data_IF_986371597734
#
_entry.id   IF_986371597734
#
_cell.length_a   1.000
_cell.length_b   1.000
_cell.length_c   1.000
_cell.angle_alpha   90.00
_cell.angle_beta   90.00
_cell.angle_gamma   90.00
#
_symmetry.space_group_name_H-M   'P 1'
#
loop_
_entity.id
_entity.type
_entity.pdbx_description
1 polymer ?
#
# COMPACT_ATOMS: atom_id res chain seq x y z
N UNK A 1 5.48 -0.31 -18.64
CA UNK A 1 6.10 -0.77 -19.69
C UNK A 1 6.06 -2.51 -19.86
N UNK A 2 7.02 -2.74 -18.63
CA UNK A 2 6.50 -4.23 -18.34
C UNK A 2 5.68 -4.93 -17.67
N UNK A 3 4.61 -4.46 -17.16
CA UNK A 3 3.73 -4.96 -17.15
C UNK A 3 2.23 -5.24 -17.67
N UNK A 4 2.59 -3.86 -18.59
CA UNK A 4 1.59 -4.03 -20.23
C UNK A 4 1.97 -4.98 -20.96
N UNK A 5 3.13 -5.54 -21.09
CA UNK A 5 3.53 -5.88 -22.32
C UNK A 5 3.50 -7.63 -22.08
N UNK A 6 3.65 -7.90 -20.67
CA UNK A 6 3.83 -8.92 -20.12
C UNK A 6 2.14 -9.85 -19.66
N UNK A 7 0.97 -8.88 -19.53
CA UNK A 7 0.01 -9.57 -18.93
C UNK A 7 -0.81 -9.00 -19.79
N UNK A 8 -0.63 -8.50 -20.79
CA UNK A 8 -2.46 -8.42 -22.16
C UNK A 8 -3.22 -7.59 -20.95
N UNK A 9 -4.66 -7.31 -21.66
CA UNK A 9 -5.92 -7.19 -21.09
C UNK A 9 -5.94 -7.91 -20.21
N UNK A 10 -6.23 -8.94 -20.25
CA UNK A 10 -6.84 -10.11 -19.09
C UNK A 10 -5.63 -10.82 -18.41
N UNK A 11 -4.73 -10.26 -18.22
CA UNK A 11 -3.28 -10.59 -17.04
C UNK A 11 -2.75 -11.99 -17.29
N UNK A 12 -1.93 -12.20 -16.33
CA UNK A 12 -1.19 -13.46 -16.41
C UNK A 12 -1.79 -13.87 -14.84
N UNK A 13 -2.19 -15.24 -14.87
CA UNK A 13 -2.82 -15.80 -13.64
C UNK A 13 -3.99 -15.38 -13.52
N UNK A 14 -4.80 -14.61 -14.36
CA UNK A 14 -6.30 -14.22 -14.25
C UNK A 14 -6.28 -12.94 -13.25
N UNK A 15 -4.92 -12.47 -13.35
CA UNK A 15 -4.49 -10.98 -12.75
C UNK A 15 -4.54 -10.11 -13.26
N UNK A 16 -5.69 -8.98 -13.59
CA UNK A 16 -5.85 -7.96 -14.45
C UNK A 16 -4.86 -6.88 -14.22
N UNK A 17 -3.91 -5.80 -14.72
CA UNK A 17 -3.29 -5.20 -15.00
C UNK A 17 -3.56 -4.08 -14.34
N UNK A 18 -5.34 -3.78 -13.82
CA UNK A 18 -5.75 -2.77 -13.61
C UNK A 18 -6.10 -3.25 -11.82
N UNK A 19 -5.56 -4.69 -11.53
CA UNK A 19 -5.89 -4.93 -9.94
C UNK A 19 -4.94 -5.15 -9.48
N UNK A 20 -3.26 -5.24 -10.52
CA UNK A 20 -2.09 -5.42 -10.13
C UNK A 20 -1.68 -3.96 -9.99
N UNK A 21 -1.60 -3.20 -10.87
CA UNK A 21 -1.43 -1.93 -10.52
C UNK A 21 -2.04 -1.18 -9.36
N UNK A 22 -3.28 -1.43 -9.15
CA UNK A 22 -4.23 -0.59 -8.21
C UNK A 22 -3.80 -1.16 -6.31
N UNK A 23 -3.33 -2.69 -6.50
CA UNK A 23 -2.97 -3.28 -5.58
C UNK A 23 -1.87 -2.88 -4.64
N UNK A 24 -0.67 -2.78 -5.84
CA UNK A 24 0.91 -2.65 -5.67
C UNK A 24 1.45 -1.33 -5.69
N UNK A 25 0.52 -0.32 -6.29
CA UNK A 25 0.74 1.37 -6.12
C UNK A 25 0.48 1.63 -5.08
N UNK A 26 -0.07 1.22 -3.87
CA UNK A 26 -1.47 1.56 -2.49
C UNK A 26 -0.48 0.67 -1.56
N UNK A 27 -0.12 0.72 -0.54
CA UNK A 27 0.55 0.32 0.62
C UNK A 27 -0.57 0.57 2.01
N UNK A 28 -1.14 -0.58 3.07
CA UNK A 28 -1.54 -0.07 3.69
C UNK A 28 -0.93 0.73 4.94
N UNK A 29 -0.76 1.94 5.21
CA UNK A 29 -0.45 3.14 5.90
C UNK A 29 -0.32 2.73 7.46
N UNK A 30 -1.74 2.63 7.94
CA UNK A 30 -2.05 2.52 9.04
C UNK A 30 -1.16 1.14 9.72
N UNK A 31 -1.16 0.04 8.91
CA UNK A 31 -0.18 -0.81 9.26
C UNK A 31 1.23 -0.70 9.40
N UNK A 32 1.19 0.23 8.18
CA UNK A 32 3.10 0.44 8.28
C UNK A 32 3.39 1.32 9.61
N UNK A 33 2.70 1.78 9.71
CA UNK A 33 3.03 2.74 11.09
C UNK A 33 2.80 1.98 12.12
N UNK A 34 2.32 1.32 12.28
CA UNK A 34 1.78 0.18 13.06
C UNK A 34 3.01 -0.91 13.65
N UNK A 35 3.48 -1.26 12.74
CA UNK A 35 4.72 -1.66 12.90
C UNK A 35 6.03 -1.16 12.99
N UNK A 36 6.01 0.16 12.25
CA UNK A 36 7.30 0.91 12.69
C UNK A 36 7.13 1.17 13.67
N UNK A 37 5.99 1.63 14.51
CA UNK A 37 5.75 2.29 15.84
C UNK A 37 6.67 0.94 16.98
N UNK A 38 5.89 -0.66 16.53
CA UNK A 38 6.50 -1.81 17.48
C UNK A 38 8.41 -2.12 17.26
N UNK A 39 8.57 -1.48 15.94
CA UNK A 39 9.73 -2.57 15.33
C UNK A 39 10.87 -1.17 14.74
N UNK A 40 10.96 -0.28 14.46
CA UNK A 40 11.68 0.96 14.14
C UNK A 40 11.57 2.14 14.99
N UNK A 41 11.90 3.39 14.19
CA UNK A 41 12.25 4.39 15.57
C UNK A 41 11.18 5.33 15.08
N UNK A 42 11.42 6.92 15.56
CA UNK A 42 10.53 7.70 15.33
C UNK A 42 10.52 8.29 14.23
N UNK A 43 12.19 8.37 13.04
CA UNK A 43 11.92 8.69 11.69
C UNK A 43 11.12 7.78 10.85
N UNK A 44 11.43 6.50 11.48
CA UNK A 44 10.58 5.12 10.45
C UNK A 44 9.29 5.76 10.40
N UNK A 45 8.30 5.62 11.44
CA UNK A 45 7.22 6.23 11.89
C UNK A 45 6.50 7.96 11.32
N UNK A 46 7.53 9.06 11.85
CA UNK A 46 7.53 10.23 10.38
C UNK A 46 7.58 10.28 9.25
N UNK A 47 8.50 8.41 8.26
CA UNK A 47 8.45 9.03 6.82
C UNK A 47 6.96 8.38 6.40
N UNK A 48 5.91 7.61 7.23
CA UNK A 48 4.59 7.14 6.60
C UNK A 48 3.69 8.73 6.12
N UNK A 49 4.32 10.25 6.52
CA UNK A 49 3.49 11.03 5.67
C UNK A 49 3.75 11.25 4.48
N UNK A 50 5.24 11.34 4.01
CA UNK A 50 5.70 10.98 2.52
C UNK A 50 5.11 9.76 2.36
N UNK A 51 5.11 8.35 2.79
CA UNK A 51 4.27 7.49 2.30
C UNK A 51 3.01 7.72 2.18
N UNK A 52 2.21 8.69 2.73
CA UNK A 52 1.05 8.93 2.65
C UNK A 52 0.36 9.25 1.01
N UNK A 53 1.18 10.05 0.33
CA UNK A 53 1.01 10.49 -1.25
C UNK A 53 0.62 9.45 -1.76
N UNK A 54 0.55 7.91 -1.38
CA UNK A 54 0.27 6.83 -2.34
C UNK A 54 -1.01 6.58 -2.18
N UNK A 55 -1.65 6.87 -0.89
CA UNK A 55 -2.68 6.38 0.07
C UNK A 55 -4.20 7.19 -1.30
N UNK A 56 -4.28 6.52 -2.24
CA UNK A 56 -5.46 7.18 -2.99
C UNK A 56 -5.24 6.34 -4.56
N UNK A 57 -5.95 6.67 -5.44
CA UNK A 57 -5.96 6.75 -7.05
C UNK A 57 -4.37 7.00 -7.82
N UNK A 58 -3.67 8.00 -7.23
CA UNK A 58 -2.95 9.26 -7.99
C UNK A 58 -1.70 8.27 -8.36
N UNK A 59 -1.06 7.71 -7.88
CA UNK A 59 0.12 6.62 -8.25
C UNK A 59 0.03 5.46 -9.40
N UNK A 60 -1.34 4.66 -9.08
CA UNK A 60 -2.05 3.86 -9.99
C UNK A 60 -2.97 4.82 -11.44
N UNK A 61 -3.30 5.94 -11.24
CA UNK A 61 -3.26 6.73 -12.54
C UNK A 61 -2.12 7.23 -13.08
N UNK A 62 -1.07 7.72 -12.43
CA UNK A 62 -0.03 8.12 -12.65
C UNK A 62 0.89 6.90 -13.58
N UNK A 63 0.51 5.69 -12.96
CA UNK A 63 1.26 4.38 -13.81
C UNK A 63 0.46 3.81 -14.69
N UNK A 64 -1.41 4.16 -14.53
CA UNK A 64 -1.67 3.86 -15.67
C UNK A 64 -1.64 4.25 -17.19
N UNK A 65 -1.63 5.80 -16.76
CA UNK A 65 -1.64 6.48 -17.77
C UNK A 65 -0.25 6.49 -18.81
N UNK A 66 1.02 6.31 -17.75
CA UNK A 66 2.24 6.35 -18.54
C UNK A 66 3.03 4.95 -18.84
N UNK A 67 2.24 4.03 -18.68
CA UNK A 67 2.26 2.77 -19.00
C UNK A 67 1.40 2.52 -20.58
N UNK A 68 0.95 3.65 -20.51
CA UNK A 68 0.00 3.39 -21.91
C UNK A 68 -1.14 3.01 -21.61
N UNK A 69 -1.64 2.45 -20.57
CA UNK A 69 -2.68 1.39 -20.86
C UNK A 69 -4.44 2.25 -20.55
N UNK A 70 -4.05 3.21 -19.78
CA UNK A 70 -5.59 4.22 -19.80
C UNK A 70 -5.26 5.38 -20.20
N UNK A 71 -6.32 6.22 -20.58
CA UNK A 71 -6.26 7.55 -20.87
C UNK A 71 -6.95 8.34 -19.82
N UNK A 72 -6.43 8.76 -19.11
CA UNK A 72 -6.18 9.71 -17.88
C UNK A 72 -6.03 11.19 -18.30
N UNK A 73 -7.21 11.93 -17.96
CA UNK A 73 -7.10 12.99 -18.03
C UNK A 73 -6.27 14.45 -16.97
N UNK A 74 -5.31 14.76 -17.36
CA UNK A 74 -4.53 15.62 -16.27
C UNK A 74 -5.38 16.23 -15.42
N UNK A 75 -6.36 16.98 -15.41
CA UNK A 75 -7.30 17.39 -14.74
C UNK A 75 -7.97 16.45 -13.43
N UNK A 76 -7.86 15.10 -13.69
CA UNK A 76 -8.08 13.95 -12.76
C UNK A 76 -6.76 13.96 -12.06
N UNK A 77 -5.62 13.86 -12.58
CA UNK A 77 -4.12 13.70 -11.95
C UNK A 77 -4.32 15.11 -10.98
N UNK A 78 -4.65 16.32 -11.42
CA UNK A 78 -4.32 17.17 -10.54
C UNK A 78 -5.84 17.74 -9.62
N UNK A 79 -6.73 16.98 -10.13
CA UNK A 79 -8.13 16.89 -8.68
C UNK A 79 -7.39 16.14 -7.44
N UNK A 80 -6.47 14.84 -8.02
CA UNK A 80 -6.25 14.15 -6.69
C UNK A 80 -5.24 14.93 -5.77
N UNK A 81 -4.74 15.86 -6.08
CA UNK A 81 -3.26 16.66 -5.73
C UNK A 81 -3.51 17.66 -5.21
N UNK A 82 -4.80 18.73 -5.55
CA UNK A 82 -5.26 19.65 -5.07
C UNK A 82 -5.46 19.53 -3.25
N UNK A 83 -5.95 17.99 -2.39
CA UNK A 83 -6.41 18.08 -1.04
C UNK A 83 -5.25 18.05 -0.65
N UNK A 84 -3.83 17.43 -1.19
CA UNK A 84 -2.85 17.71 -0.27
C UNK A 84 -1.97 18.84 -0.21
N UNK A 85 -2.30 19.67 -1.49
CA UNK A 85 -1.73 20.95 -1.52
C UNK A 85 -2.35 22.51 -0.22
N UNK A 86 -4.14 21.59 -0.31
CA UNK A 86 -4.47 22.87 0.67
C UNK A 86 -3.93 21.82 1.87
N UNK A 87 -3.96 20.60 2.73
CA UNK A 87 -3.62 20.47 4.17
C UNK A 87 -2.24 20.47 3.96
N UNK A 88 -1.36 21.02 3.13
CA UNK A 88 0.30 21.41 3.28
C UNK A 88 0.42 23.12 3.39
N UNK A 89 -0.78 23.67 2.66
CA UNK A 89 -0.56 25.37 3.21
C UNK A 89 -0.82 25.45 4.13
N UNK A 90 -2.60 24.40 4.95
CA UNK A 90 -3.20 25.12 6.07
C UNK A 90 -2.25 24.78 7.18
N UNK A 91 -1.49 23.34 7.25
CA UNK A 91 -0.75 23.01 8.05
C UNK A 91 0.74 23.64 8.40
N UNK A 92 0.62 24.47 7.61
CA UNK A 92 1.77 25.25 7.27
C UNK A 92 1.57 26.76 7.96
N UNK A 93 0.07 27.26 7.59
CA UNK A 93 -0.30 28.18 8.11
C UNK A 93 -1.25 28.42 9.86
N UNK A 94 -1.61 27.32 9.88
CA UNK A 94 -2.06 26.97 11.24
C UNK A 94 -1.37 25.85 11.75
N UNK A 95 -0.92 26.04 13.21
CA UNK A 95 -0.29 25.01 14.08
C UNK A 95 -1.49 24.16 14.65
N UNK A 96 -2.02 25.29 15.04
CA UNK A 96 -3.57 24.77 15.75
C UNK A 96 -4.35 23.77 14.83
N UNK A 97 -4.59 23.62 13.99
CA UNK A 97 -5.05 23.09 12.88
C UNK A 97 -4.16 22.02 12.13
N UNK A 98 -2.91 22.37 12.01
CA UNK A 98 -2.18 20.86 11.73
C UNK A 98 -1.93 20.34 13.25
N UNK A 99 -1.96 20.07 14.58
CA UNK A 99 -2.21 19.48 15.26
C UNK A 99 -3.74 19.19 15.61
N UNK A 100 -5.12 19.34 14.82
CA UNK A 100 -5.84 19.11 15.07
C UNK A 100 -6.16 17.97 14.03
N UNK A 101 -6.21 18.11 12.38
CA UNK A 101 -5.34 17.14 11.67
C UNK A 101 -4.73 16.11 11.93
N UNK A 102 -3.67 16.63 12.54
CA UNK A 102 -2.18 15.21 13.02
C UNK A 102 -3.34 14.39 13.87
N UNK A 103 -3.91 14.77 14.84
CA UNK A 103 -4.25 13.80 16.07
C UNK A 103 -5.07 13.41 15.27
N UNK A 104 -5.98 13.60 14.75
CA UNK A 104 -7.69 13.46 14.08
C UNK A 104 -6.66 11.66 12.65
N UNK A 105 -6.10 11.73 12.81
CA UNK A 105 -5.19 10.10 11.54
C UNK A 105 -5.77 9.06 12.28
N UNK A 106 -5.31 8.89 14.10
CA UNK A 106 -6.20 7.78 14.41
C UNK A 106 -7.37 7.21 14.39
N UNK A 107 -8.13 8.73 14.82
CA UNK A 107 -9.68 8.51 14.76
C UNK A 107 -9.94 8.15 13.70
N UNK A 108 -9.58 8.75 12.60
CA UNK A 108 -10.18 8.69 10.69
C UNK A 108 -9.73 7.02 10.38
N UNK A 109 -8.53 6.10 11.19
CA UNK A 109 -8.73 4.48 10.94
C UNK A 109 -9.71 4.11 11.13
N UNK A 110 -10.55 4.01 12.30
CA UNK A 110 -11.76 3.07 12.24
C UNK A 110 -12.50 3.35 11.56
N UNK A 111 -12.82 5.41 11.60
CA UNK A 111 -13.92 5.72 10.93
C UNK A 111 -14.16 5.11 9.26
N UNK A 112 -12.64 5.05 8.31
CA UNK A 112 -12.57 4.62 7.42
C UNK A 112 -12.01 3.21 6.87
N UNK A 113 -11.99 2.33 7.80
CA UNK A 113 -11.70 0.86 7.87
C UNK A 113 -12.70 0.34 8.90
N UNK A 114 -13.95 0.52 9.11
CA UNK A 114 -14.74 -0.02 9.17
C UNK A 114 -15.66 0.07 8.57
N UNK A 115 -16.17 0.60 7.97
CA UNK A 115 -17.27 1.16 6.71
C UNK A 115 -16.62 0.46 5.26
N UNK A 116 -15.56 0.53 5.23
CA UNK A 116 -14.73 -0.44 4.40
C UNK A 116 -14.78 -2.16 4.27
N UNK A 117 -14.61 -2.17 5.84
CA UNK A 117 -14.84 -3.76 6.11
C UNK A 117 -16.31 -4.28 5.73
N UNK A 118 -16.80 -3.61 6.40
CA UNK A 118 -18.28 -3.59 6.32
C UNK A 118 -19.38 -3.64 4.97
N UNK A 119 -19.04 -3.05 3.93
CA UNK A 119 -18.92 -3.12 2.53
C UNK A 119 -18.75 -3.63 1.74
N UNK A 120 -17.58 -4.68 2.53
CA UNK A 120 -16.58 -5.71 1.91
C UNK A 120 -18.23 -7.55 1.59
N UNK A 121 -18.42 -7.52 0.21
CA UNK A 121 -18.76 -8.40 0.27
C UNK A 121 -17.59 -9.92 0.45
N UNK A 122 -17.69 -10.72 1.15
CA UNK A 122 -17.12 -11.74 1.16
C UNK A 122 -17.25 -13.14 0.37
N UNK A 123 -18.05 -12.92 -0.23
CA UNK A 123 -18.82 -13.82 -1.14
C UNK A 123 -18.03 -13.47 -2.54
N UNK A 124 -17.70 -12.10 -2.73
CA UNK A 124 -16.94 -11.65 -3.91
C UNK A 124 -15.56 -11.61 -3.15
N UNK A 125 -14.87 -11.64 -2.22
CA UNK A 125 -13.60 -12.17 -2.00
C UNK A 125 -12.88 -13.67 -2.39
N UNK A 126 -14.25 -14.46 -2.06
CA UNK A 126 -14.04 -16.24 -2.37
C UNK A 126 -14.32 -15.76 -4.07
N UNK A 127 -15.28 -14.96 -4.28
CA UNK A 127 -15.25 -15.42 -6.15
C UNK A 127 -13.92 -15.00 -6.52
N UNK A 128 -12.95 -13.73 -5.72
CA UNK A 128 -11.58 -13.38 -6.07
C UNK A 128 -10.44 -14.81 -6.41
N UNK A 129 -11.30 -15.78 -5.68
CA UNK A 129 -10.44 -16.98 -5.94
C UNK A 129 -8.83 -16.54 -5.77
N UNK A 130 -8.35 -17.74 -6.12
CA UNK A 130 -6.59 -18.20 -6.33
C UNK A 130 -5.74 -16.72 -6.93
N UNK A 131 -6.06 -15.80 -8.11
CA UNK A 131 -5.73 -14.97 -8.46
C UNK A 131 -5.47 -13.39 -7.17
N UNK A 132 -7.15 -13.45 -6.25
CA UNK A 132 -6.80 -12.27 -5.52
C UNK A 132 -5.81 -12.69 -4.40
N UNK A 133 -6.04 -14.62 -4.04
CA UNK A 133 -5.00 -14.81 -2.98
C UNK A 133 -3.32 -14.54 -3.18
N UNK A 134 -3.09 -14.88 -4.32
CA UNK A 134 -1.81 -14.74 -5.18
C UNK A 134 -1.55 -13.18 -5.09
N UNK A 135 -2.29 -12.36 -5.50
CA UNK A 135 -1.99 -11.10 -5.42
C UNK A 135 -1.54 -10.59 -3.86
N UNK A 136 -2.29 -10.66 -3.25
CA UNK A 136 -1.89 -10.39 -1.66
C UNK A 136 -0.76 -11.09 -1.14
N UNK A 137 -0.02 -11.78 -1.65
CA UNK A 137 0.80 -12.84 -1.21
C UNK A 137 2.17 -11.81 -1.98
N UNK A 138 1.94 -11.34 -3.31
CA UNK A 138 2.72 -10.94 -4.30
C UNK A 138 2.96 -9.64 -4.16
N UNK A 139 1.63 -8.92 -2.82
CA UNK A 139 2.12 -7.38 -2.66
C UNK A 139 3.30 -7.82 -1.21
N UNK A 140 3.16 -8.68 -0.36
CA UNK A 140 3.75 -8.44 0.73
C UNK A 140 5.15 -9.15 0.38
N UNK A 141 5.83 -9.37 -0.87
CA UNK A 141 6.86 -9.77 -1.27
C UNK A 141 7.54 -8.54 -2.12
N UNK A 142 6.80 -6.77 -2.39
CA UNK A 142 6.92 -6.01 -2.51
C UNK A 142 7.95 -5.13 -1.77
N UNK A 143 7.64 -5.58 -0.76
CA UNK A 143 8.01 -4.30 0.87
C UNK A 143 9.81 -5.65 0.80
N UNK A 144 10.19 -6.62 0.07
CA UNK A 144 11.80 -6.89 0.25
C UNK A 144 12.41 -5.82 -0.56
N UNK A 145 11.60 -5.44 -1.61
CA UNK A 145 12.54 -3.81 -2.64
C UNK A 145 12.84 -2.81 -1.77
N UNK A 146 11.86 -2.34 -0.71
CA UNK A 146 12.38 -1.18 0.13
C UNK A 146 12.91 -1.95 1.71
N UNK A 147 13.20 -2.88 1.75
CA UNK A 147 14.01 -3.83 2.57
C UNK A 147 15.34 -3.87 2.46
N UNK A 148 15.70 -4.14 1.09
CA UNK A 148 16.81 -3.87 0.42
C UNK A 148 17.61 -2.30 0.63
N UNK A 149 16.54 -1.68 -0.06
CA UNK A 149 17.11 -0.17 -0.54
C UNK A 149 17.39 0.41 0.79
N UNK A 150 16.61 0.30 1.92
CA UNK A 150 17.40 1.05 3.36
C UNK A 150 18.10 0.23 3.64
N UNK A 151 18.72 -1.07 3.26
CA UNK A 151 20.03 -1.49 3.75
C UNK A 151 20.72 -0.98 2.79
N UNK A 152 20.71 -0.71 1.74
CA UNK A 152 21.44 0.00 0.93
C UNK A 152 22.38 1.20 1.12
N UNK A 153 20.96 1.96 2.10
CA UNK A 153 21.24 3.46 2.63
C UNK A 153 21.63 3.25 4.35
N UNK A 154 22.60 1.76 4.24
CA UNK A 154 22.73 1.64 5.91
C UNK A 154 21.89 2.23 6.73
N UNK A 155 20.31 2.30 6.79
CA UNK A 155 18.77 2.33 7.61
C UNK A 155 18.65 1.02 7.95
N UNK A 156 17.72 1.06 9.27
CA UNK A 156 16.69 0.07 9.67
C UNK A 156 16.32 -0.78 8.49
N UNK A 157 16.07 -1.60 8.34
CA UNK A 157 15.22 -2.22 6.57
C UNK A 157 13.84 -3.20 7.37
N UNK A 158 13.93 -3.62 8.33
CA UNK A 158 12.94 -3.72 8.65
C UNK A 158 10.97 -3.67 8.58
N UNK A 159 11.57 -1.95 9.18
CA UNK A 159 10.35 -1.34 8.44
C UNK A 159 9.62 -1.14 6.73
N UNK A 160 10.69 -1.58 5.85
CA UNK A 160 10.52 -1.57 4.96
C UNK A 160 9.84 -2.80 4.40
N UNK A 161 10.18 -3.77 5.02
CA UNK A 161 9.23 -4.92 4.93
C UNK A 161 7.63 -4.52 4.88
N UNK A 162 7.14 -3.70 6.10
CA UNK A 162 6.04 -3.10 5.95
C UNK A 162 5.37 -2.93 5.09
N UNK A 163 5.81 -2.32 4.24
CA UNK A 163 5.41 -1.65 2.60
C UNK A 163 4.45 -2.72 2.36
N UNK A 164 4.99 -3.74 1.97
CA UNK A 164 4.67 -4.95 1.50
C UNK A 164 3.28 -5.39 2.08
N UNK A 165 2.24 -4.22 1.93
CA UNK A 165 0.71 -4.82 2.35
C UNK A 165 -0.14 -4.15 0.81
N UNK A 166 -0.86 -4.25 0.76
CA UNK A 166 -1.97 -3.82 -0.24
C UNK A 166 -3.11 -2.58 0.72
N UNK A 167 -3.15 -1.89 0.62
CA UNK A 167 -4.52 -0.69 1.82
C UNK A 167 -5.67 -1.29 1.04
N UNK A 168 -6.65 -0.33 2.47
CA UNK A 168 -8.15 -0.71 2.04
C UNK A 168 -8.77 0.31 1.32
N UNK A 169 -8.00 1.57 1.17
CA UNK A 169 -8.76 2.36 0.31
C UNK A 169 -8.40 2.31 -1.44
N UNK A 170 -7.10 0.91 -1.38
CA UNK A 170 -6.60 0.65 -2.78
C UNK A 170 -8.54 -0.12 -3.48
N UNK A 171 -9.41 -0.35 -2.48
CA UNK A 171 -10.05 -1.39 -3.30
C UNK A 171 -11.10 -0.81 -4.43
N UNK A 172 -11.22 0.81 -3.72
CA UNK A 172 -12.11 1.52 -5.01
C UNK A 172 -11.09 1.76 -6.17
N UNK A 173 -10.07 2.17 -6.37
CA UNK A 173 -9.49 2.68 -7.36
C UNK A 173 -9.65 1.95 -8.24
N UNK A 174 -9.92 0.70 -8.89
CA UNK A 174 -10.31 0.33 -10.18
C UNK A 174 -11.63 0.44 -10.38
N UNK A 175 -12.83 0.79 -9.85
CA UNK A 175 -14.15 1.76 -10.01
C UNK A 175 -13.89 3.39 -10.28
N UNK A 176 -12.78 4.00 -9.67
CA UNK A 176 -12.48 5.40 -10.16
C UNK A 176 -11.36 4.97 -11.48
N UNK A 177 -10.40 4.12 -11.73
CA UNK A 177 -9.90 4.35 -13.14
C UNK A 177 -11.14 3.82 -14.14
N UNK A 178 -12.58 3.19 -13.99
CA UNK A 178 -13.04 2.57 -14.93
C UNK A 178 -14.29 3.85 -15.04
N UNK A 179 -14.42 5.01 -13.90
CA UNK A 179 -15.20 6.45 -14.14
C UNK A 179 -14.42 7.06 -14.94
N UNK A 180 -12.95 7.24 -15.12
CA UNK A 180 -12.12 7.89 -15.88
C UNK A 180 -12.38 7.31 -17.79
N UNK A 181 -12.08 5.83 -17.40
CA UNK A 181 -11.76 5.85 -18.63
C UNK A 181 -12.67 4.37 -18.81
N UNK A 182 -13.82 4.33 -19.83
CA UNK A 182 -14.82 3.15 -20.29
C UNK A 182 -14.08 1.98 -20.54
N UNK A 183 -12.87 1.76 -20.93
CA UNK A 183 -12.32 0.39 -21.55
C UNK A 183 -12.20 -0.20 -20.00
N UNK A 184 -11.99 0.04 -19.25
CA UNK A 184 -11.56 -0.89 -17.78
C UNK A 184 -13.16 -0.75 -17.17
N UNK A 185 -14.00 -0.26 -18.03
CA UNK A 185 -15.54 -0.72 -16.97
C UNK A 185 -15.97 -2.34 -16.63
N UNK A 186 -15.47 -3.06 -17.84
CA UNK A 186 -15.63 -4.29 -18.00
C UNK A 186 -14.90 -5.24 -16.83
N UNK A 187 -13.49 -4.94 -16.58
CA UNK A 187 -12.91 -5.17 -15.46
C UNK A 187 -12.65 -4.84 -14.46
N UNK A 188 -13.23 -3.71 -13.71
CA UNK A 188 -13.52 -3.32 -12.95
C UNK A 188 -14.13 -3.57 -11.74
N UNK A 189 -15.05 -4.70 -11.80
CA UNK A 189 -15.32 -5.38 -10.43
C UNK A 189 -14.80 -6.37 -10.11
N UNK A 190 -14.02 -7.42 -11.22
CA UNK A 190 -13.31 -8.18 -10.83
C UNK A 190 -12.51 -7.40 -10.78
N UNK A 191 -11.51 -6.46 -10.72
CA UNK A 191 -10.19 -6.08 -10.04
C UNK A 191 -10.04 -5.51 -8.89
N UNK A 192 -11.28 -5.16 -8.33
CA UNK A 192 -12.10 -4.45 -6.92
C UNK A 192 -11.99 -5.57 -6.25
N UNK A 193 -12.27 -6.69 -6.68
CA UNK A 193 -13.04 -7.94 -5.96
C UNK A 193 -11.47 -8.86 -5.79
N UNK A 194 -10.15 -8.45 -6.17
CA UNK A 194 -9.01 -8.69 -6.90
C UNK A 194 -7.96 -7.83 -5.74
N UNK A 195 -8.34 -6.94 -5.67
CA UNK A 195 -7.26 -5.83 -4.61
C UNK A 195 -8.34 -6.35 -3.26
N UNK A 196 -9.80 -6.42 -3.02
CA UNK A 196 -10.10 -6.19 -1.74
C UNK A 196 -9.79 -7.87 -1.08
N UNK A 197 -9.54 -8.65 -2.33
CA UNK A 197 -8.95 -9.91 -1.33
C UNK A 197 -7.36 -9.77 -1.08
N UNK A 198 -6.75 -9.03 -2.35
CA UNK A 198 -5.15 -8.45 -1.77
C UNK A 198 -5.30 -7.97 -0.72
N UNK A 199 -5.97 -6.96 -0.14
CA UNK A 199 -5.77 -6.46 1.15
C UNK A 199 -5.75 -7.31 2.46
N UNK A 200 -7.06 -8.04 2.41
CA UNK A 200 -7.16 -8.73 3.47
C UNK A 200 -5.79 -9.95 3.46
N UNK A 201 -5.44 -10.38 2.21
CA UNK A 201 -4.04 -11.35 2.08
C UNK A 201 -3.07 -10.82 3.27
N UNK A 202 -2.75 -9.53 2.40
CA UNK A 202 -1.77 -9.15 2.92
C UNK A 202 -1.63 -8.25 4.54
N UNK A 203 -2.44 -8.07 4.71
CA UNK A 203 -3.01 -7.37 5.77
C UNK A 203 -2.40 -8.60 7.15
N UNK A 204 -3.19 -10.07 6.33
CA UNK A 204 -2.74 -10.78 7.61
C UNK A 204 -1.49 -11.53 7.46
N UNK A 205 -0.48 -11.33 6.58
CA UNK A 205 0.61 -12.14 5.88
C UNK A 205 1.52 -10.97 6.59
N UNK A 206 1.69 -9.97 6.44
CA UNK A 206 2.70 -8.53 6.35
C UNK A 206 3.50 -8.52 8.15
N UNK A 207 2.30 -8.71 9.11
CA UNK A 207 2.76 -8.71 10.34
C UNK A 207 3.50 -9.44 10.86
N UNK A 208 3.50 -10.91 10.32
CA UNK A 208 3.88 -12.44 10.35
C UNK A 208 5.67 -12.16 9.45
N UNK A 209 5.64 -11.53 8.39
CA UNK A 209 6.42 -11.59 8.19
C UNK A 209 7.62 -10.69 8.45
N UNK A 210 7.05 -9.41 8.45
CA UNK A 210 8.45 -8.37 9.87
C UNK A 210 8.27 -8.93 11.75
N UNK A 211 7.71 -9.40 11.91
CA UNK A 211 7.83 -9.81 13.10
C UNK A 211 9.04 -11.08 12.90
N UNK A 212 8.30 -12.15 11.92
CA UNK A 212 9.99 -13.29 11.77
C UNK A 212 11.59 -12.42 11.38
N UNK A 213 10.99 -11.34 10.47
CA UNK A 213 12.75 -10.77 10.24
C UNK A 213 12.60 -10.46 11.31
N UNK A 214 12.26 -9.27 12.27
CA UNK A 214 12.75 -9.10 13.64
C UNK A 214 13.24 -9.85 14.33
N UNK A 215 12.53 -11.33 14.40
CA UNK A 215 13.40 -12.51 15.49
C UNK A 215 14.35 -12.67 15.01
N UNK A 216 14.72 -12.95 13.81
CA UNK A 216 15.92 -13.19 13.11
C UNK A 216 16.84 -12.35 13.26
N UNK A 217 16.77 -11.18 13.07
CA UNK A 217 17.69 -10.28 13.48
C UNK A 217 18.18 -10.27 15.05
N UNK A 218 17.31 -10.06 16.20
CA UNK A 218 17.27 -9.98 17.24
C UNK A 218 18.11 -11.30 17.69
N UNK A 219 17.92 -12.25 17.55
CA UNK A 219 18.83 -13.51 17.74
C UNK A 219 20.06 -13.22 16.87
N UNK A 220 20.43 -12.86 15.92
CA UNK A 220 21.83 -12.43 15.51
C UNK A 220 22.42 -11.65 16.02
N UNK A 221 22.02 -10.28 16.50
CA UNK A 221 22.49 -9.69 17.69
C UNK A 221 23.05 -10.21 18.55
N UNK A 222 21.91 -11.48 19.41
CA UNK A 222 22.26 -11.52 20.85
C UNK A 222 23.82 -12.69 20.50
N UNK A 223 23.78 -13.41 19.67
CA UNK A 223 24.57 -13.92 19.41
C UNK A 223 26.32 -13.66 19.09
N UNK A 224 26.00 -12.59 18.59
CA UNK A 224 27.15 -11.80 18.46
C UNK A 224 27.54 -10.96 19.71
N UNK A 225 26.65 -10.69 20.14
CA UNK A 225 27.45 -9.80 21.94
C UNK A 225 27.57 -10.92 22.64
N UNK A 226 27.28 -12.28 22.78
CA UNK A 226 27.68 -13.50 23.37
C UNK A 226 29.26 -13.60 22.85
N UNK A 227 29.21 -13.67 21.30
CA UNK A 227 30.87 -13.91 20.95
C UNK A 227 31.54 -12.54 21.62
N UNK A 228 31.67 -11.19 21.70
CA UNK A 228 32.76 -10.49 22.21
C UNK A 228 32.41 -10.35 23.58
N UNK A 229 31.31 -10.78 24.13
CA UNK A 229 31.77 -11.18 25.87
C UNK A 229 33.03 -12.00 26.32
N UNK A 230 33.12 -13.09 25.07
CA UNK A 230 33.63 -14.43 25.37
C UNK A 230 34.85 -13.82 24.81
N UNK A 231 35.42 -13.27 24.27
CA UNK A 231 37.02 -13.15 23.79
C UNK A 231 37.47 -11.60 24.39
#
# INVERSE_FOLDING_TARGET
MFVGKVFGTVGILGLSPLAVISALTNSNGGLYASLASEYGDETDVGAYALFSLKDGPFFTLVALGASGLAQIPIKSLAAVIIPILIGLILGNIDPDMKSFLGSSKLLLIPFFSFPLGAGMDLRTIIKAGGPGILLGVIAVFTGIGPYILLKLFKEEPLVGLGTGSTAGNAVATPAVVASLDSTFTAVAASATAQVAAACVISAMICPFVVSYAFKLRDNKMKKLNSKVITS
#
